data_IF_365225438801
#
_entry.id   IF_365225438801
#
_cell.length_a   1.000
_cell.length_b   1.000
_cell.length_c   1.000
_cell.angle_alpha   90.00
_cell.angle_beta   90.00
_cell.angle_gamma   90.00
#
_symmetry.space_group_name_H-M   'P 1'
#
loop_
_entity.id
_entity.type
_entity.pdbx_description
1 polymer ?
#
# COMPACT_ATOMS: atom_id res chain seq x y z
N UNK A 1 34.65 29.84 -63.81
CA UNK A 1 34.12 28.49 -63.57
C UNK A 1 34.28 27.92 -62.03
N UNK A 2 33.19 27.85 -61.33
CA UNK A 2 32.98 26.94 -59.61
C UNK A 2 32.62 28.19 -58.70
N UNK A 3 31.39 28.13 -58.87
CA UNK A 3 30.57 28.64 -57.24
C UNK A 3 30.30 28.08 -56.29
N UNK A 4 31.06 28.08 -54.81
CA UNK A 4 31.14 27.14 -54.15
C UNK A 4 29.47 27.30 -53.49
N UNK A 5 28.55 26.27 -53.17
CA UNK A 5 27.41 26.83 -52.89
C UNK A 5 27.62 25.98 -51.04
N UNK A 6 27.23 26.47 -50.22
CA UNK A 6 27.30 26.18 -48.75
C UNK A 6 25.73 25.77 -48.72
N UNK A 7 25.35 24.26 -48.89
CA UNK A 7 24.22 23.94 -47.85
C UNK A 7 24.46 24.31 -46.03
N UNK A 8 22.95 24.99 -46.04
CA UNK A 8 22.66 24.97 -44.40
C UNK A 8 21.67 23.39 -44.46
N UNK A 9 22.33 22.65 -43.61
CA UNK A 9 21.67 21.61 -43.28
C UNK A 9 20.52 22.15 -41.42
N UNK A 10 19.56 22.03 -42.10
CA UNK A 10 18.54 21.82 -41.10
C UNK A 10 18.33 20.76 -40.24
N UNK A 11 18.66 21.07 -39.08
CA UNK A 11 18.64 19.91 -38.03
C UNK A 11 16.73 19.81 -37.06
N UNK A 12 16.74 18.77 -37.86
CA UNK A 12 14.81 18.93 -37.14
C UNK A 12 15.32 18.13 -35.94
N UNK A 13 14.47 18.95 -34.39
CA UNK A 13 14.23 18.80 -33.59
C UNK A 13 13.70 17.80 -33.43
N UNK A 14 13.50 16.53 -33.06
CA UNK A 14 12.79 14.66 -32.92
C UNK A 14 12.31 14.94 -31.84
N UNK A 15 11.36 15.67 -31.30
CA UNK A 15 10.70 15.58 -30.09
C UNK A 15 10.00 13.67 -29.68
N UNK A 16 11.30 13.22 -28.61
CA UNK A 16 10.65 11.67 -28.37
C UNK A 16 10.15 11.52 -27.10
N UNK A 17 8.58 12.08 -27.71
CA UNK A 17 7.38 10.99 -26.49
C UNK A 17 8.15 9.80 -25.93
N UNK A 18 8.50 9.71 -24.79
CA UNK A 18 9.05 8.42 -24.32
C UNK A 18 7.35 8.21 -23.53
N UNK A 19 7.23 6.70 -24.04
CA UNK A 19 5.97 7.11 -23.27
C UNK A 19 5.76 6.11 -20.95
N UNK A 20 5.51 6.80 -20.14
CA UNK A 20 6.20 6.49 -19.50
C UNK A 20 4.77 5.41 -18.80
N UNK A 21 5.94 4.39 -18.97
CA UNK A 21 5.63 3.35 -18.23
C UNK A 21 5.46 3.11 -16.90
N UNK A 22 3.90 3.78 -16.85
CA UNK A 22 3.52 2.99 -15.46
C UNK A 22 3.93 1.97 -15.43
N UNK A 23 4.00 1.00 -13.86
CA UNK A 23 4.00 -0.45 -13.38
C UNK A 23 2.68 -0.51 -12.96
N UNK A 24 1.93 -1.39 -13.76
CA UNK A 24 1.25 -2.03 -13.83
C UNK A 24 1.58 -3.39 -12.28
N UNK A 25 0.86 -3.12 -11.33
CA UNK A 25 1.37 -4.15 -9.99
C UNK A 25 0.02 -5.12 -11.08
N UNK A 26 0.83 -6.08 -11.59
CA UNK A 26 0.27 -7.41 -11.39
C UNK A 26 -0.27 -8.14 -10.31
N UNK A 27 -1.85 -7.77 -9.94
CA UNK A 27 -1.94 -8.34 -8.69
C UNK A 27 -2.21 -10.04 -9.22
N UNK A 28 -1.36 -10.83 -8.64
CA UNK A 28 -1.56 -12.11 -8.39
C UNK A 28 -2.67 -12.84 -7.89
N UNK A 29 -3.21 -12.86 -8.68
CA UNK A 29 -4.81 -13.65 -8.04
C UNK A 29 -4.22 -15.12 -8.03
N UNK A 30 -4.69 -15.11 -6.54
CA UNK A 30 -4.90 -16.38 -6.03
C UNK A 30 -5.74 -17.21 -6.10
N UNK A 31 -5.97 -18.41 -6.13
CA UNK A 31 -7.04 -19.07 -6.63
C UNK A 31 -8.47 -18.44 -5.79
N UNK A 32 -9.37 -18.50 -6.69
CA UNK A 32 -10.93 -17.72 -6.31
C UNK A 32 -11.39 -18.52 -4.90
N UNK A 33 -11.29 -19.94 -4.96
CA UNK A 33 -11.14 -20.67 -4.12
C UNK A 33 -9.83 -21.66 -3.69
N UNK A 34 -9.60 -21.39 -2.51
CA UNK A 34 -8.39 -22.68 -1.96
C UNK A 34 -8.89 -23.75 -1.96
N UNK A 35 -8.67 -24.76 -2.05
CA UNK A 35 -9.59 -26.50 -1.73
C UNK A 35 -9.26 -26.51 -0.41
N UNK A 36 -7.51 -26.10 0.51
CA UNK A 36 -7.24 -26.16 1.69
C UNK A 36 -8.17 -25.79 2.87
N UNK A 37 -9.00 -24.55 2.40
CA UNK A 37 -9.54 -24.38 3.49
C UNK A 37 -11.08 -24.60 3.74
N UNK A 38 -11.51 -26.00 2.45
CA UNK A 38 -12.85 -26.36 2.69
C UNK A 38 -12.55 -28.15 3.60
N UNK A 39 -13.18 -28.34 4.56
CA UNK A 39 -13.11 -29.15 5.72
C UNK A 39 -14.71 -30.11 4.96
N UNK A 40 -13.71 -31.22 4.23
CA UNK A 40 -14.65 -32.51 3.38
C UNK A 40 -15.38 -33.75 4.78
N UNK A 41 -14.95 -33.27 5.72
CA UNK A 41 -15.59 -34.19 6.44
C UNK A 41 -16.60 -33.86 7.32
N UNK A 42 -17.26 -32.44 7.11
CA UNK A 42 -18.34 -31.78 7.60
C UNK A 42 -19.61 -32.14 6.52
N UNK A 43 -20.56 -32.03 7.07
CA UNK A 43 -21.77 -32.25 6.30
C UNK A 43 -21.88 -30.97 6.02
N UNK A 44 -21.97 -30.60 4.04
CA UNK A 44 -22.10 -29.20 4.14
C UNK A 44 -23.85 -29.13 3.84
N UNK A 45 -25.35 -30.10 4.13
CA UNK A 45 -26.31 -29.63 4.44
C UNK A 45 -26.34 -29.60 5.54
N UNK A 46 -25.72 -29.92 6.30
CA UNK A 46 -25.98 -29.34 8.16
C UNK A 46 -24.93 -28.55 8.50
N UNK A 47 -23.97 -28.67 8.43
CA UNK A 47 -23.11 -27.32 9.03
C UNK A 47 -22.16 -26.73 7.85
N UNK A 48 -22.99 -25.95 6.59
CA UNK A 48 -22.12 -25.25 5.64
C UNK A 48 -20.97 -24.33 6.20
N UNK A 49 -21.18 -23.76 7.28
CA UNK A 49 -19.53 -22.91 7.39
C UNK A 49 -18.54 -23.89 8.15
N UNK A 50 -19.05 -24.61 8.66
CA UNK A 50 -17.83 -25.69 8.68
C UNK A 50 -17.40 -26.40 7.73
N UNK A 51 -18.11 -26.71 6.79
CA UNK A 51 -17.61 -27.54 5.42
C UNK A 51 -16.77 -26.09 4.52
N UNK A 52 -17.26 -25.42 4.54
CA UNK A 52 -16.53 -24.38 3.52
C UNK A 52 -15.34 -23.64 4.26
N UNK A 53 -15.46 -23.64 5.79
CA UNK A 53 -14.43 -22.48 6.20
C UNK A 53 -13.47 -23.57 7.43
N UNK A 54 -13.67 -25.09 7.73
CA UNK A 54 -13.40 -25.02 8.86
C UNK A 54 -11.54 -25.35 8.54
N UNK A 55 -11.27 -26.01 7.57
CA UNK A 55 -9.62 -26.22 7.13
C UNK A 55 -9.11 -24.37 7.08
N UNK A 56 -10.06 -23.65 6.90
CA UNK A 56 -8.81 -21.93 6.79
C UNK A 56 -9.13 -21.96 8.66
N UNK A 57 -10.20 -22.00 9.49
CA UNK A 57 -10.34 -21.84 11.02
C UNK A 57 -9.02 -22.23 11.45
N UNK A 58 -8.50 -24.13 10.89
CA UNK A 58 -7.94 -24.69 11.81
C UNK A 58 -6.69 -24.07 11.37
N UNK A 59 -6.05 -23.74 10.83
CA UNK A 59 -4.82 -23.31 10.07
C UNK A 59 -4.74 -21.76 10.53
N UNK A 60 -5.32 -20.92 10.58
CA UNK A 60 -5.67 -19.89 10.94
C UNK A 60 -6.30 -19.35 12.59
N UNK A 61 -5.88 -19.46 13.57
CA UNK A 61 -5.99 -19.30 14.85
C UNK A 61 -5.74 -17.76 15.33
N UNK A 62 -6.87 -17.23 16.16
CA UNK A 62 -6.85 -15.73 15.86
C UNK A 62 -5.22 -15.44 16.77
N UNK A 63 -4.90 -14.19 16.00
CA UNK A 63 -3.38 -14.05 16.43
C UNK A 63 -3.66 -13.27 18.00
N UNK A 64 -2.73 -13.16 18.99
CA UNK A 64 -2.85 -12.60 20.22
C UNK A 64 -2.67 -11.31 20.06
N UNK A 65 -2.89 -9.91 19.12
CA UNK A 65 -2.84 -8.94 18.95
C UNK A 65 -4.60 -8.50 18.06
N UNK A 66 -5.05 -10.09 18.46
CA UNK A 66 -6.70 -9.23 17.73
C UNK A 66 -7.66 -10.08 18.38
N UNK A 67 -8.97 -9.33 18.92
CA UNK A 67 -9.92 -10.20 19.73
C UNK A 67 -10.95 -10.99 18.69
N UNK A 68 -10.47 -11.06 17.20
CA UNK A 68 -11.25 -12.01 16.01
C UNK A 68 -10.00 -12.08 15.31
N UNK A 69 -9.90 -13.37 14.51
CA UNK A 69 -9.88 -13.49 12.96
C UNK A 69 -10.41 -13.75 12.29
N UNK A 70 -10.36 -13.59 10.61
CA UNK A 70 -11.06 -13.66 9.33
C UNK A 70 -10.38 -12.82 8.30
N UNK A 71 -10.83 -13.57 6.84
CA UNK A 71 -10.56 -12.88 6.08
C UNK A 71 -10.47 -11.41 5.30
N UNK A 72 -11.61 -10.81 6.47
CA UNK A 72 -11.79 -8.91 6.87
C UNK A 72 -10.96 -8.68 7.54
N UNK A 73 -10.44 -9.35 8.52
CA UNK A 73 -9.42 -8.50 9.46
C UNK A 73 -8.31 -9.03 8.56
N UNK A 74 -7.76 -9.68 7.77
CA UNK A 74 -6.49 -9.97 6.82
C UNK A 74 -6.26 -9.18 5.83
N UNK A 75 -7.38 -8.85 4.70
CA UNK A 75 -7.75 -7.59 4.36
C UNK A 75 -7.37 -6.09 4.74
N UNK A 76 -7.84 -5.77 5.92
CA UNK A 76 -7.58 -4.96 6.91
C UNK A 76 -6.21 -4.98 7.11
N UNK A 77 -5.57 -5.75 7.11
CA UNK A 77 -3.79 -6.20 7.73
C UNK A 77 -3.45 -5.67 6.51
N UNK A 78 -3.58 -6.46 5.41
CA UNK A 78 -2.49 -6.11 3.87
C UNK A 78 -3.00 -4.55 3.30
N UNK A 79 -3.87 -3.94 4.10
CA UNK A 79 -4.37 -2.54 3.74
C UNK A 79 -3.49 -1.91 4.40
N UNK A 80 -3.74 -1.73 5.59
CA UNK A 80 -2.79 -1.35 6.93
C UNK A 80 -1.06 -0.88 5.90
N UNK A 81 -0.69 -2.21 5.94
CA UNK A 81 0.48 -2.65 5.32
C UNK A 81 0.80 -1.70 4.27
N UNK A 82 0.09 -1.63 3.49
CA UNK A 82 0.21 -0.65 2.07
C UNK A 82 0.04 0.56 2.30
N UNK A 83 -0.77 1.25 3.15
CA UNK A 83 -1.07 2.43 3.72
C UNK A 83 0.02 3.16 4.56
N UNK A 84 0.80 2.42 5.39
CA UNK A 84 2.28 2.36 6.18
C UNK A 84 3.20 2.60 5.34
N UNK A 85 3.71 1.37 3.94
CA UNK A 85 4.24 2.23 2.89
C UNK A 85 4.28 3.23 2.29
N UNK A 86 3.00 3.82 1.95
CA UNK A 86 2.65 5.05 1.48
C UNK A 86 3.18 6.06 2.51
N UNK A 87 2.73 6.08 3.26
CA UNK A 87 2.70 7.38 4.27
C UNK A 87 4.24 7.09 4.98
N UNK A 88 4.81 6.15 4.82
CA UNK A 88 6.12 6.11 5.70
C UNK A 88 7.30 6.74 3.86
N UNK A 89 7.02 6.53 2.93
CA UNK A 89 7.46 7.25 2.07
C UNK A 89 7.41 8.70 1.88
N UNK A 90 6.20 9.17 1.87
CA UNK A 90 5.95 10.54 2.11
C UNK A 90 6.40 11.35 3.00
N UNK A 91 6.56 10.71 4.47
CA UNK A 91 7.49 11.22 5.61
C UNK A 91 9.00 11.28 4.97
N UNK A 92 9.43 10.29 4.10
CA UNK A 92 11.01 10.38 4.01
C UNK A 92 11.44 11.49 2.74
N UNK A 93 10.15 11.58 1.69
CA UNK A 93 10.10 12.50 0.98
C UNK A 93 10.22 14.51 0.83
N UNK A 94 12.14 14.46 1.13
CA UNK A 94 12.73 15.96 1.57
C UNK A 94 11.99 16.18 0.41
N UNK A 95 11.74 16.40 -0.90
CA UNK A 95 11.82 17.54 -2.00
C UNK A 95 10.06 17.72 -1.90
N UNK A 96 9.68 16.43 -1.44
CA UNK A 96 7.95 17.30 -1.35
C UNK A 96 7.74 18.64 -0.95
N UNK A 97 7.15 19.36 -2.04
CA UNK A 97 6.91 20.69 -1.98
C UNK A 97 6.13 21.31 -0.88
N UNK A 98 6.06 22.05 0.09
CA UNK A 98 5.30 22.87 1.76
C UNK A 98 3.80 22.59 1.22
N UNK A 99 3.29 22.49 0.09
CA UNK A 99 1.66 22.75 0.23
C UNK A 99 1.37 21.65 -0.69
N UNK A 100 1.73 20.58 -1.14
CA UNK A 100 1.40 19.22 -1.32
C UNK A 100 0.81 18.66 -0.56
N UNK A 101 -0.04 17.69 -0.73
CA UNK A 101 -0.85 16.27 0.14
C UNK A 101 -0.35 15.61 0.47
N UNK A 102 1.26 15.26 -0.23
CA UNK A 102 2.55 14.30 0.01
C UNK A 102 3.25 14.93 1.22
N UNK A 103 3.37 16.04 1.72
CA UNK A 103 4.16 16.76 2.73
C UNK A 103 2.94 16.62 3.49
N UNK A 104 2.01 17.07 3.50
CA UNK A 104 0.89 17.12 4.30
C UNK A 104 0.91 16.01 5.17
N UNK A 105 0.58 14.83 4.62
CA UNK A 105 0.29 13.31 5.01
C UNK A 105 1.71 12.55 5.58
N UNK A 106 2.54 12.98 4.71
CA UNK A 106 3.71 12.46 5.32
C UNK A 106 4.92 13.08 7.03
N UNK A 107 3.86 15.13 7.05
CA UNK A 107 3.84 15.37 7.89
C UNK A 107 3.15 14.65 9.57
N UNK A 108 1.84 14.80 8.81
CA UNK A 108 1.08 14.23 9.84
C UNK A 108 0.98 12.49 10.54
N UNK A 109 1.36 11.70 9.51
CA UNK A 109 2.15 10.55 9.96
C UNK A 109 3.51 10.55 10.52
N UNK A 110 4.68 11.34 10.37
CA UNK A 110 5.28 11.12 11.47
C UNK A 110 5.23 12.20 12.78
N UNK A 111 4.31 12.93 12.77
CA UNK A 111 3.94 13.72 14.23
C UNK A 111 3.25 12.19 15.09
N UNK A 112 2.70 11.50 14.62
CA UNK A 112 2.00 10.34 15.17
C UNK A 112 2.94 9.24 15.21
N UNK A 113 3.70 8.87 14.49
CA UNK A 113 5.04 8.10 15.00
C UNK A 113 6.10 7.86 16.11
N UNK A 114 6.29 9.57 16.15
CA UNK A 114 7.02 10.20 17.32
C UNK A 114 6.80 9.67 18.46
N UNK A 115 6.80 8.29 19.09
CA UNK A 115 6.45 8.57 20.42
C UNK A 115 7.32 8.64 21.58
N UNK A 116 8.32 9.30 21.69
CA UNK A 116 9.48 9.65 22.37
C UNK A 116 9.32 11.00 22.37
N UNK A 117 9.05 11.93 21.39
CA UNK A 117 7.93 13.08 21.60
C UNK A 117 7.28 13.19 21.74
N UNK A 118 5.77 12.83 22.27
CA UNK A 118 4.71 12.58 23.31
C UNK A 118 4.68 12.24 24.37
N UNK A 119 5.80 10.91 24.24
CA UNK A 119 6.09 10.87 25.74
C UNK A 119 6.84 11.67 26.65
N UNK A 120 7.96 12.56 25.87
CA UNK A 120 8.53 14.01 26.31
C UNK A 120 7.64 15.35 26.48
N UNK A 121 6.32 15.07 25.85
CA UNK A 121 5.46 16.28 25.97
C UNK A 121 4.30 15.82 27.01
N UNK A 122 4.40 14.39 27.72
CA UNK A 122 3.39 14.34 28.29
C UNK A 122 2.02 15.06 28.57
N UNK A 123 1.10 15.40 29.25
CA UNK A 123 0.46 15.85 29.63
C UNK A 123 -0.15 17.42 29.03
N UNK A 124 1.12 17.63 28.97
CA UNK A 124 1.25 19.27 28.92
C UNK A 124 -0.17 20.00 27.83
N UNK A 125 -0.25 19.14 26.40
CA UNK A 125 -1.08 19.51 25.32
C UNK A 125 -2.22 19.75 25.61
N UNK A 126 -2.69 18.74 26.85
CA UNK A 126 -3.90 19.01 26.78
C UNK A 126 -4.45 19.84 28.29
N UNK A 127 -3.37 20.51 28.51
CA UNK A 127 -3.95 21.85 29.69
C UNK A 127 -4.69 22.78 28.79
N UNK A 128 -5.42 22.88 29.42
CA UNK A 128 -6.56 24.83 29.07
C UNK A 128 -5.96 25.58 28.65
N UNK A 129 -6.15 26.47 27.62
CA UNK A 129 -5.46 27.44 27.46
C UNK A 129 -6.05 28.81 27.59
#
# INVERSE_FOLDING_TARGET
MRRTQRFLALAGIAVTLAPAAGAQATYRQTLPLDPINIDRSANACVDFYQFANGGWRANNPIPAAFSRWGSFDELGEKNQETLTRLLTRAAEDADAKQATSSRMLGTYYTSCMDSAGAERAGADPLRPR
#
